data_IF_302142952180
#
_entry.id   IF_302142952180
#
_cell.length_a   1.000
_cell.length_b   1.000
_cell.length_c   1.000
_cell.angle_alpha   90.00
_cell.angle_beta   90.00
_cell.angle_gamma   90.00
#
_symmetry.space_group_name_H-M   'P 1'
#
loop_
_entity.id
_entity.type
_entity.pdbx_description
1 polymer ?
#
# COMPACT_ATOMS: atom_id res chain seq x y z
N UNK A 1 18.10 7.17 30.79
CA UNK A 1 18.42 7.13 29.42
C UNK A 1 16.80 7.64 28.40
N UNK A 2 16.62 8.34 27.94
CA UNK A 2 15.52 8.62 26.62
C UNK A 2 15.35 7.74 25.89
N UNK A 3 14.72 6.53 25.69
CA UNK A 3 14.38 6.08 24.59
C UNK A 3 13.65 6.51 23.72
N UNK A 4 13.88 7.43 22.91
CA UNK A 4 12.91 7.90 21.80
C UNK A 4 12.74 6.09 20.90
N UNK A 5 11.42 5.86 21.06
CA UNK A 5 11.56 4.66 19.83
C UNK A 5 11.37 5.90 18.45
N UNK A 6 11.96 5.40 17.73
CA UNK A 6 12.34 6.22 16.14
C UNK A 6 11.44 5.89 15.61
N UNK A 7 10.18 6.95 15.75
CA UNK A 7 9.04 6.64 14.60
C UNK A 7 9.40 6.18 13.39
N UNK A 8 9.19 4.85 12.87
CA UNK A 8 9.17 4.74 11.41
C UNK A 8 8.30 5.51 10.32
N UNK A 9 9.11 6.94 10.19
CA UNK A 9 8.71 8.09 9.83
C UNK A 9 8.17 7.40 8.24
N UNK A 10 7.40 7.22 7.53
CA UNK A 10 6.89 6.68 6.30
C UNK A 10 7.64 7.52 5.29
N UNK A 11 8.20 6.47 4.32
CA UNK A 11 9.42 7.39 3.41
C UNK A 11 8.57 8.53 2.65
N UNK A 12 7.54 8.30 2.56
CA UNK A 12 6.74 9.73 1.94
C UNK A 12 7.20 11.03 2.43
N UNK A 13 7.06 10.97 4.32
CA UNK A 13 7.08 12.59 4.99
C UNK A 13 8.71 13.11 4.09
N UNK A 14 9.67 12.24 3.98
CA UNK A 14 10.99 12.86 2.86
C UNK A 14 11.10 13.21 1.81
N UNK A 15 9.89 12.67 1.13
CA UNK A 15 8.98 12.89 -0.15
C UNK A 15 7.78 12.95 -0.53
N UNK A 16 7.20 14.40 0.11
CA UNK A 16 5.78 14.45 0.09
C UNK A 16 5.09 14.33 -1.66
N UNK A 17 5.83 15.06 -2.26
CA UNK A 17 5.37 14.94 -4.01
C UNK A 17 5.11 13.50 -4.21
N UNK A 18 5.40 11.94 -3.67
CA UNK A 18 4.99 10.56 -4.25
C UNK A 18 3.68 10.39 -3.62
N UNK A 19 2.86 10.36 -2.65
CA UNK A 19 1.58 10.31 -2.84
C UNK A 19 0.92 11.31 -3.41
N UNK A 20 1.20 12.53 -4.08
CA UNK A 20 0.58 13.41 -4.78
C UNK A 20 0.58 12.68 -6.67
N UNK A 21 1.67 12.43 -6.46
CA UNK A 21 2.31 11.71 -8.01
C UNK A 21 1.35 10.24 -7.88
N UNK A 22 1.01 9.28 -6.79
CA UNK A 22 0.23 8.43 -7.05
C UNK A 22 -1.50 8.42 -7.19
N UNK A 23 -1.49 9.87 -6.23
CA UNK A 23 -2.89 10.44 -6.75
C UNK A 23 -3.49 10.87 -7.95
N UNK A 24 -2.52 11.79 -8.40
CA UNK A 24 -2.86 11.98 -10.01
C UNK A 24 -2.39 10.88 -10.86
N UNK A 25 -1.79 10.17 -10.57
CA UNK A 25 -1.58 9.45 -11.71
C UNK A 25 -2.92 8.30 -11.96
N UNK A 26 -2.72 7.80 -10.61
CA UNK A 26 -4.95 7.43 -10.74
C UNK A 26 -5.72 8.27 -11.29
N UNK A 27 -5.95 9.48 -11.13
CA UNK A 27 -6.76 9.98 -11.45
C UNK A 27 -6.70 10.48 -13.13
N UNK A 28 -5.73 10.89 -13.27
CA UNK A 28 -5.08 10.70 -14.96
C UNK A 28 -5.69 9.66 -15.68
N UNK A 29 -5.35 8.46 -15.49
CA UNK A 29 -5.37 6.96 -15.37
C UNK A 29 -7.31 7.12 -15.87
N UNK A 30 -8.01 6.84 -15.30
CA UNK A 30 -9.10 6.76 -15.02
C UNK A 30 -9.76 7.88 -16.05
N UNK A 31 -9.42 8.74 -16.31
CA UNK A 31 -9.99 10.36 -16.62
C UNK A 31 -9.48 9.48 -18.50
N UNK A 32 -8.27 9.06 -18.64
CA UNK A 32 -8.30 8.51 -19.96
C UNK A 32 -8.52 7.01 -20.49
N UNK A 33 -8.73 6.29 -19.94
CA UNK A 33 -9.98 5.08 -19.82
C UNK A 33 -11.07 5.65 -20.24
N UNK A 34 -11.81 6.11 -19.79
CA UNK A 34 -12.70 6.66 -20.19
C UNK A 34 -13.09 8.04 -21.09
N UNK A 35 -12.20 8.42 -21.90
CA UNK A 35 -11.67 9.23 -23.09
C UNK A 35 -11.76 7.92 -23.89
N UNK A 36 -11.28 6.86 -23.39
CA UNK A 36 -10.88 5.48 -25.21
C UNK A 36 -9.60 5.72 -24.94
N UNK A 37 -8.39 6.17 -24.55
CA UNK A 37 -7.35 6.39 -25.00
C UNK A 37 -6.49 5.46 -23.99
N UNK A 38 -6.19 4.00 -24.34
CA UNK A 38 -5.53 3.02 -23.69
C UNK A 38 -4.17 3.09 -23.12
N UNK A 39 -3.53 3.91 -24.44
CA UNK A 39 -2.15 3.97 -24.06
C UNK A 39 -1.86 4.67 -22.82
N UNK A 40 -2.11 5.62 -22.72
CA UNK A 40 -1.73 6.82 -22.17
C UNK A 40 -2.52 6.15 -20.55
N UNK A 41 -3.32 6.24 -20.45
CA UNK A 41 -4.01 5.16 -19.27
C UNK A 41 -3.20 4.19 -18.79
N UNK A 42 -2.88 3.52 -19.80
CA UNK A 42 -1.72 2.35 -18.92
C UNK A 42 -0.34 3.09 -18.46
N UNK A 43 0.15 4.00 -18.86
CA UNK A 43 1.25 4.94 -19.01
C UNK A 43 1.12 5.28 -17.46
N UNK A 44 -0.18 6.00 -17.45
CA UNK A 44 -0.30 6.62 -15.65
C UNK A 44 -0.73 5.81 -14.71
N UNK A 45 -1.48 5.02 -15.39
CA UNK A 45 -1.49 3.73 -14.29
C UNK A 45 0.00 3.06 -13.55
N UNK A 46 0.94 3.04 -14.46
CA UNK A 46 2.45 2.40 -14.46
C UNK A 46 2.99 3.03 -13.41
N UNK A 47 2.61 4.75 -13.87
CA UNK A 47 3.73 5.68 -12.65
C UNK A 47 2.90 6.06 -11.60
N UNK A 48 1.32 5.80 -11.75
CA UNK A 48 0.80 5.50 -10.28
C UNK A 48 1.35 4.28 -9.33
N UNK A 49 1.41 3.15 -9.86
CA UNK A 49 2.10 1.99 -9.24
C UNK A 49 3.05 2.14 -9.05
N UNK A 50 4.60 2.68 -9.65
CA UNK A 50 5.80 2.46 -8.82
C UNK A 50 5.41 4.20 -7.95
N UNK A 51 4.75 4.98 -8.32
CA UNK A 51 5.02 5.78 -6.94
C UNK A 51 4.85 4.90 -5.55
N UNK A 52 3.28 4.67 -5.44
CA UNK A 52 2.57 3.44 -4.46
C UNK A 52 4.18 2.91 -3.55
N UNK A 53 4.73 1.75 -5.06
CA UNK A 53 5.87 1.33 -4.07
C UNK A 53 7.20 1.75 -3.37
N UNK A 54 7.40 2.96 -4.18
CA UNK A 54 8.26 4.13 -3.89
C UNK A 54 7.91 4.81 -1.96
N UNK A 55 6.55 4.96 -2.23
CA UNK A 55 6.28 5.54 -1.07
C UNK A 55 6.02 4.26 0.56
N UNK A 56 5.55 3.18 -0.15
CA UNK A 56 5.61 2.33 1.06
C UNK A 56 6.67 1.20 1.50
N UNK A 57 6.18 1.27 2.78
CA UNK A 57 7.84 0.52 3.09
C UNK A 57 8.49 -0.82 2.50
N UNK A 58 9.17 -1.63 2.66
CA UNK A 58 9.35 -2.75 1.85
C UNK A 58 8.93 -4.19 2.67
N UNK A 59 8.87 -3.64 4.36
CA UNK A 59 8.24 -4.99 4.69
C UNK A 59 6.96 -4.83 4.60
N UNK A 60 6.03 -3.99 4.40
CA UNK A 60 4.24 -3.81 3.68
C UNK A 60 4.15 -4.34 2.66
N UNK A 61 4.95 -4.11 1.51
CA UNK A 61 4.67 -4.59 0.42
C UNK A 61 5.58 -5.79 0.00
N UNK A 62 6.30 -6.36 1.07
CA UNK A 62 6.65 -7.72 0.82
C UNK A 62 5.52 -8.85 1.48
N UNK A 63 5.31 -7.95 2.62
CA UNK A 63 3.46 -8.97 2.87
C UNK A 63 2.47 -8.67 2.07
N UNK A 64 2.07 -7.68 1.48
CA UNK A 64 1.02 -7.93 0.26
C UNK A 64 1.46 -8.54 -0.72
N UNK A 65 2.47 -8.35 -1.02
CA UNK A 65 3.26 -9.56 -2.45
C UNK A 65 2.89 -11.39 -1.76
N UNK A 66 3.26 -11.52 -0.72
CA UNK A 66 3.55 -12.80 -0.15
C UNK A 66 1.13 -13.59 -0.17
N UNK A 67 0.61 -12.26 0.63
CA UNK A 67 -0.72 -12.42 0.13
C UNK A 67 -1.54 -12.60 -1.06
N UNK A 68 -0.50 -11.98 -2.15
CA UNK A 68 -1.17 -11.72 -3.32
C UNK A 68 -1.00 -12.92 -3.93
N UNK A 69 -0.23 -13.16 -4.20
CA UNK A 69 0.79 -14.93 -4.30
C UNK A 69 -0.24 -16.09 -3.51
N UNK A 70 -0.34 -15.96 -2.24
CA UNK A 70 -1.12 -17.02 -2.17
C UNK A 70 -2.66 -17.17 -2.52
N UNK A 71 -3.16 -16.06 -2.62
CA UNK A 71 -4.31 -15.66 -3.46
C UNK A 71 -4.63 -15.99 -4.20
N UNK A 72 -3.48 -15.47 -5.66
CA UNK A 72 -3.28 -16.13 -6.60
C UNK A 72 -3.59 -17.51 -6.99
N UNK A 73 -2.58 -18.10 -6.33
CA UNK A 73 -2.43 -19.83 -6.33
C UNK A 73 -3.38 -20.32 -5.89
N UNK A 74 -4.32 -19.63 -5.08
CA UNK A 74 -5.06 -20.58 -4.33
C UNK A 74 -6.59 -20.04 -5.90
N UNK A 75 -6.72 -19.25 -6.40
CA UNK A 75 -7.97 -18.88 -7.24
C UNK A 75 -7.50 -19.14 -8.25
N UNK A 76 -5.80 -19.29 -8.61
CA UNK A 76 -5.46 -20.18 -10.21
C UNK A 76 -5.51 -21.21 -10.68
N UNK A 77 -4.95 -22.09 -9.37
CA UNK A 77 -4.30 -23.12 -9.39
C UNK A 77 -4.30 -23.97 -8.89
N UNK A 78 -4.81 -23.91 -7.45
CA UNK A 78 -5.02 -25.28 -6.45
C UNK A 78 -6.81 -24.92 -7.14
N UNK A 79 -7.58 -23.90 -7.02
CA UNK A 79 -9.05 -24.15 -6.67
C UNK A 79 -9.71 -23.26 -7.51
N UNK A 80 -9.12 -23.62 -9.01
CA UNK A 80 -9.70 -23.18 -10.02
C UNK A 80 -11.04 -22.95 -10.68
N UNK A 81 -11.65 -21.90 -10.65
CA UNK A 81 -13.50 -22.15 -11.09
C UNK A 81 -13.27 -22.61 -12.07
N UNK A 82 -14.19 -22.72 -12.69
CA UNK A 82 -14.48 -22.98 -13.76
C UNK A 82 -14.19 -22.41 -15.13
N UNK A 83 -14.30 -21.09 -14.97
CA UNK A 83 -13.85 -20.04 -16.14
C UNK A 83 -12.81 -20.33 -16.39
N UNK A 84 -11.64 -20.99 -15.43
CA UNK A 84 -10.46 -20.77 -15.04
C UNK A 84 -9.97 -22.05 -15.85
N UNK A 85 -10.64 -23.42 -15.90
CA UNK A 85 -10.74 -24.89 -15.84
C UNK A 85 -10.28 -24.97 -17.23
N UNK A 86 -10.57 -24.13 -18.15
CA UNK A 86 -10.14 -24.27 -19.58
C UNK A 86 -8.78 -23.85 -20.11
N UNK A 87 -8.22 -23.34 -18.89
CA UNK A 87 -7.10 -22.32 -19.46
C UNK A 87 -5.75 -23.27 -19.78
N UNK A 88 -4.82 -23.38 -20.14
CA UNK A 88 -3.48 -24.09 -19.75
C UNK A 88 -3.30 -23.79 -18.33
N UNK A 89 -1.98 -24.73 -17.89
CA UNK A 89 -1.06 -24.66 -16.49
C UNK A 89 -0.35 -23.05 -16.72
N UNK A 90 -0.22 -22.77 -18.07
CA UNK A 90 0.88 -21.73 -17.74
C UNK A 90 0.21 -20.66 -17.82
N UNK A 91 -1.07 -20.60 -18.70
CA UNK A 91 -1.97 -19.06 -18.48
C UNK A 91 -2.49 -19.15 -17.14
N UNK A 92 -2.54 -19.76 -15.99
CA UNK A 92 -2.88 -19.93 -14.79
C UNK A 92 -2.33 -19.64 -14.16
N UNK A 93 -0.67 -20.09 -14.46
CA UNK A 93 0.24 -19.62 -13.53
C UNK A 93 1.15 -17.70 -13.51
N UNK A 94 0.76 -17.55 -15.23
CA UNK A 94 0.79 -16.11 -15.29
C UNK A 94 -0.16 -15.21 -14.90
N UNK A 95 -1.66 -15.89 -14.71
CA UNK A 95 -2.65 -15.14 -14.27
C UNK A 95 -2.69 -14.61 -12.73
N UNK A 96 -2.10 -15.96 -12.02
CA UNK A 96 -1.74 -15.87 -10.50
C UNK A 96 -0.69 -14.50 -10.38
N UNK A 97 0.42 -14.56 -10.98
CA UNK A 97 1.40 -13.82 -11.22
C UNK A 97 0.81 -12.63 -11.16
N UNK A 98 0.05 -11.94 -12.55
CA UNK A 98 -0.73 -10.58 -12.22
C UNK A 98 -1.55 -10.60 -11.47
N UNK A 99 -2.13 -11.18 -10.54
CA UNK A 99 -3.02 -10.64 -9.51
C UNK A 99 -2.22 -10.78 -8.47
N UNK A 100 -0.92 -11.47 -8.29
CA UNK A 100 -0.48 -11.15 -6.93
C UNK A 100 0.30 -9.73 -7.21
N UNK A 101 1.18 -8.85 -8.01
CA UNK A 101 1.37 -8.07 -8.63
C UNK A 101 0.03 -6.67 -8.49
N UNK A 102 -0.87 -6.88 -9.21
CA UNK A 102 -1.88 -6.06 -8.82
C UNK A 102 -3.01 -5.82 -7.37
N UNK A 103 -2.53 -7.06 -6.80
CA UNK A 103 -2.75 -7.13 -5.76
C UNK A 103 -2.05 -6.40 -4.42
N UNK A 104 -0.66 -6.56 -4.58
CA UNK A 104 0.34 -6.10 -3.76
C UNK A 104 0.33 -4.63 -3.68
N UNK A 105 0.02 -4.27 -5.15
CA UNK A 105 0.16 -2.89 -5.84
C UNK A 105 -0.93 -2.17 -5.00
N UNK A 106 -2.57 -2.67 -5.69
CA UNK A 106 -3.39 -2.01 -5.06
C UNK A 106 -3.70 -1.88 -3.03
N UNK A 107 -3.31 -2.29 -3.07
CA UNK A 107 -3.54 -3.04 -1.09
C UNK A 107 -2.00 -1.99 -0.73
N UNK A 108 -0.91 -2.02 -1.00
CA UNK A 108 -0.11 -0.98 -1.07
C UNK A 108 -0.62 0.70 -0.84
N UNK A 109 -1.37 1.07 -2.17
CA UNK A 109 -2.51 2.30 -2.34
C UNK A 109 -3.26 2.40 -1.61
N UNK A 110 -3.92 1.36 -0.89
CA UNK A 110 -5.34 1.51 0.26
C UNK A 110 -4.51 1.99 1.68
N UNK A 111 -3.36 0.76 1.93
CA UNK A 111 -2.82 1.40 3.01
C UNK A 111 -1.90 2.96 2.76
N UNK A 112 -1.21 3.70 1.97
CA UNK A 112 -0.71 4.60 1.55
C UNK A 112 -2.46 6.11 1.69
N UNK A 113 -3.15 5.22 1.28
CA UNK A 113 -4.45 5.98 1.66
C UNK A 113 -5.08 6.40 2.73
N UNK A 114 -4.57 5.34 3.32
CA UNK A 114 -5.46 5.34 5.04
C UNK A 114 -4.14 6.12 5.87
N UNK A 115 -3.25 5.88 5.55
CA UNK A 115 -2.41 6.83 6.01
C UNK A 115 -1.94 7.78 6.24
N UNK A 116 -2.28 8.70 4.61
CA UNK A 116 -2.09 10.06 3.72
C UNK A 116 -3.64 10.31 5.04
N UNK A 117 -5.03 10.31 4.95
CA UNK A 117 -5.92 10.33 5.90
C UNK A 117 -5.59 10.60 7.39
N UNK A 118 -5.23 9.65 7.86
CA UNK A 118 -4.90 9.34 9.57
C UNK A 118 -3.94 10.86 9.74
N UNK A 119 -3.01 10.84 8.90
CA UNK A 119 -1.91 12.13 8.91
C UNK A 119 -2.65 13.34 9.11
N UNK A 120 -4.11 13.22 7.91
CA UNK A 120 -4.31 15.13 7.74
C UNK A 120 -4.95 14.87 8.88
N UNK A 121 -6.18 14.09 9.06
CA UNK A 121 -7.06 14.18 10.52
C UNK A 121 -6.42 14.46 11.59
N UNK A 122 -4.62 13.88 12.06
CA UNK A 122 -4.00 13.98 13.38
C UNK A 122 -3.78 15.42 13.28
N UNK A 123 -3.12 15.64 12.27
CA UNK A 123 -2.42 17.49 11.65
C UNK A 123 -3.32 18.19 11.63
N UNK A 124 -4.70 18.10 11.40
CA UNK A 124 -5.86 18.97 11.37
C UNK A 124 -6.58 19.14 12.44
N UNK A 125 -6.99 17.96 12.84
CA UNK A 125 -7.91 17.93 14.43
C UNK A 125 -7.06 18.18 15.91
N UNK A 126 -5.77 18.17 15.38
CA UNK A 126 -4.99 17.85 16.84
C UNK A 126 -5.08 16.72 17.95
N UNK A 127 -5.76 15.96 17.05
CA UNK A 127 -6.19 14.15 17.60
C UNK A 127 -4.91 13.60 17.21
N UNK A 128 -3.73 14.05 17.35
CA UNK A 128 -2.12 13.12 17.55
C UNK A 128 -2.12 12.03 18.62
N UNK A 129 -2.50 10.98 18.18
CA UNK A 129 -2.75 9.97 18.89
C UNK A 129 -1.91 9.80 20.66
N UNK A 130 -2.07 9.36 21.33
CA UNK A 130 -1.63 9.08 23.05
C UNK A 130 -0.23 9.14 22.90
N UNK A 131 0.23 10.78 23.56
CA UNK A 131 1.84 10.09 23.43
C UNK A 131 1.78 9.94 25.07
N UNK A 132 2.03 8.49 25.05
CA UNK A 132 2.40 7.39 26.87
C UNK A 132 4.08 8.28 27.00
N UNK A 133 3.81 9.83 27.48
CA UNK A 133 4.98 10.15 28.48
C UNK A 133 5.03 8.92 29.85
N UNK A 134 5.54 8.04 29.63
CA UNK A 134 6.05 6.89 30.54
C UNK A 134 7.06 8.14 31.90
N UNK A 135 6.47 8.80 32.05
CA UNK A 135 7.44 9.65 34.07
C UNK A 135 7.42 7.96 33.97
N UNK A 136 8.77 7.85 34.90
CA UNK A 136 9.25 7.08 35.57
C UNK A 136 9.10 7.25 37.26
N UNK A 137 8.13 8.50 37.19
CA UNK A 137 7.58 8.64 38.69
C UNK A 137 6.37 7.61 39.50
N UNK A 138 7.28 6.10 39.44
CA UNK A 138 6.31 5.09 40.27
C UNK A 138 7.54 4.55 41.43
N UNK A 139 7.64 5.81 42.23
CA UNK A 139 7.28 5.27 44.00
C UNK A 139 8.14 4.75 44.74
N UNK A 140 9.12 5.54 44.86
CA UNK A 140 10.04 5.11 46.35
C UNK A 140 9.99 6.59 47.12
N UNK A 141 9.22 6.89 48.01
CA UNK A 141 8.74 5.98 49.17
C UNK A 141 9.48 7.30 50.73
N UNK A 142 8.85 7.18 50.85
CA UNK A 142 9.09 7.96 52.64
C UNK A 142 10.13 7.39 53.26
N UNK A 143 10.97 8.46 53.46
CA UNK A 143 11.83 8.53 55.04
C UNK A 143 12.96 9.68 55.07
#
# INVERSE_FOLDING_TARGET
>A
MNYKIRRIDPYWMKNPVIPVVALVGVAAGLALVNAGQPVPAIISGAVAGVAILLATQPAVTAVMAVLGLLGGLTTFVFFPRPEVVAMSALMRALSALLFSVFYMVLMDGVVLFVAVLYNLFAGAVGLGGLSLDLDADGGEGEA
#
